data_IF_443452399306
#
_entry.id   IF_443452399306
#
_cell.length_a   1.000
_cell.length_b   1.000
_cell.length_c   1.000
_cell.angle_alpha   90.00
_cell.angle_beta   90.00
_cell.angle_gamma   90.00
#
_symmetry.space_group_name_H-M   'P 1'
#
loop_
_entity.id
_entity.type
_entity.pdbx_description
1 polymer ?
#
# COMPACT_ATOMS: atom_id res chain seq x y z
N UNK A 1 -66.27 -19.10 60.21
CA UNK A 1 -64.48 -19.18 59.21
C UNK A 1 -64.20 -20.84 58.79
N UNK A 2 -63.97 -21.58 58.26
CA UNK A 2 -63.39 -22.66 58.28
C UNK A 2 -63.29 -22.89 56.57
N UNK A 3 -62.35 -22.80 55.94
CA UNK A 3 -61.89 -22.86 53.93
C UNK A 3 -61.75 -24.52 53.90
N UNK A 4 -63.04 -25.53 53.69
CA UNK A 4 -62.58 -26.31 52.86
C UNK A 4 -61.28 -26.48 51.78
N UNK A 5 -60.56 -26.86 51.86
CA UNK A 5 -59.27 -26.90 51.17
C UNK A 5 -59.64 -28.19 50.47
N UNK A 6 -59.69 -28.04 48.86
CA UNK A 6 -59.59 -29.00 47.92
C UNK A 6 -58.23 -29.42 47.94
N UNK A 7 -58.31 -30.76 47.61
CA UNK A 7 -57.69 -31.38 47.36
C UNK A 7 -56.78 -31.22 46.26
N UNK A 8 -55.73 -30.39 46.05
CA UNK A 8 -54.93 -29.83 45.09
C UNK A 8 -53.93 -31.31 45.03
N UNK A 9 -53.74 -32.15 43.92
CA UNK A 9 -53.41 -33.54 43.87
C UNK A 9 -51.82 -32.49 43.40
N UNK A 10 -50.73 -32.83 44.88
CA UNK A 10 -49.38 -32.74 44.95
C UNK A 10 -48.64 -33.64 43.73
N UNK A 11 -48.87 -33.52 42.27
CA UNK A 11 -48.00 -34.54 41.78
C UNK A 11 -47.34 -33.12 40.62
N UNK A 12 -46.17 -33.49 41.11
CA UNK A 12 -45.28 -32.62 40.22
C UNK A 12 -44.65 -33.73 39.32
N UNK A 13 -45.04 -33.42 38.04
CA UNK A 13 -44.93 -34.15 36.98
C UNK A 13 -43.32 -34.38 36.34
N UNK A 14 -42.93 -35.42 37.21
CA UNK A 14 -41.85 -36.20 36.52
C UNK A 14 -41.10 -35.83 35.34
N UNK A 15 -39.68 -34.92 34.88
CA UNK A 15 -39.13 -34.43 33.93
C UNK A 15 -39.86 -35.59 33.06
N UNK A 16 -39.68 -35.09 31.52
CA UNK A 16 -40.15 -36.50 30.58
C UNK A 16 -38.49 -36.91 30.18
N UNK A 17 -38.41 -38.17 29.35
CA UNK A 17 -36.79 -38.74 29.58
C UNK A 17 -36.64 -37.65 28.30
N UNK A 18 -35.48 -37.26 28.74
CA UNK A 18 -34.60 -36.34 28.03
C UNK A 18 -33.65 -37.16 27.53
N UNK A 19 -33.79 -37.02 26.02
CA UNK A 19 -32.44 -38.44 25.80
C UNK A 19 -31.22 -37.06 26.48
N UNK A 20 -30.02 -37.70 27.12
CA UNK A 20 -29.09 -36.31 27.62
C UNK A 20 -27.96 -37.08 26.36
N UNK A 21 -28.14 -36.73 25.61
CA UNK A 21 -26.47 -36.69 24.54
C UNK A 21 -25.21 -36.35 25.61
N UNK A 22 -24.43 -37.25 25.69
CA UNK A 22 -23.34 -37.39 26.53
C UNK A 22 -22.30 -37.00 25.08
N UNK A 23 -21.89 -36.21 25.75
CA UNK A 23 -20.63 -35.64 24.83
C UNK A 23 -19.38 -36.49 24.92
N UNK A 24 -19.00 -37.51 23.71
CA UNK A 24 -18.44 -38.71 23.59
C UNK A 24 -16.80 -38.06 24.52
N UNK A 25 -16.21 -38.86 25.57
CA UNK A 25 -15.02 -38.76 26.28
C UNK A 25 -13.99 -38.87 25.28
N UNK A 26 -13.32 -37.69 25.62
CA UNK A 26 -12.04 -37.05 24.69
C UNK A 26 -10.77 -38.77 25.14
N UNK A 27 -10.99 -39.00 24.16
CA UNK A 27 -10.47 -40.53 24.40
C UNK A 27 -8.51 -40.25 23.82
N UNK A 28 -8.56 -39.09 23.45
CA UNK A 28 -7.35 -38.94 22.87
C UNK A 28 -6.28 -38.52 23.95
N UNK A 29 -4.92 -39.58 23.55
CA UNK A 29 -3.60 -39.25 24.62
C UNK A 29 -3.52 -38.19 25.29
N UNK A 30 -2.80 -37.72 26.66
CA UNK A 30 -2.28 -36.52 26.57
C UNK A 30 -0.84 -35.91 25.72
N UNK A 31 -0.50 -36.86 24.87
CA UNK A 31 -0.03 -36.80 24.28
C UNK A 31 -0.21 -36.02 22.52
N UNK A 32 -1.53 -36.62 22.33
CA UNK A 32 -2.22 -36.07 21.08
C UNK A 32 -2.34 -34.88 21.27
N UNK A 33 -3.15 -34.48 22.70
CA UNK A 33 -3.78 -32.91 23.22
C UNK A 33 -2.51 -31.96 23.13
N UNK A 34 -1.30 -32.44 23.65
CA UNK A 34 -0.31 -31.17 23.38
C UNK A 34 0.02 -31.32 22.06
N UNK A 35 0.50 -32.13 21.47
CA UNK A 35 0.71 -31.85 19.91
C UNK A 35 -0.10 -30.97 19.04
N UNK A 36 -1.99 -31.09 18.97
CA UNK A 36 -2.70 -30.97 18.80
C UNK A 36 -2.37 -28.85 19.59
N UNK A 37 -2.31 -28.49 20.27
CA UNK A 37 -2.38 -27.74 20.87
C UNK A 37 -0.93 -27.02 20.48
N UNK A 38 0.07 -27.62 20.44
CA UNK A 38 1.37 -27.27 19.04
C UNK A 38 1.33 -26.80 17.63
N UNK A 39 0.48 -27.61 17.34
CA UNK A 39 0.10 -27.38 16.08
C UNK A 39 -1.17 -26.02 15.96
N UNK A 40 -1.80 -26.04 16.50
CA UNK A 40 -2.61 -24.63 16.55
C UNK A 40 -1.85 -23.43 16.72
N UNK A 41 -1.22 -23.79 17.85
CA UNK A 41 0.02 -22.24 18.48
C UNK A 41 0.95 -21.83 16.96
N UNK A 42 1.37 -22.72 16.21
CA UNK A 42 2.25 -23.05 15.12
C UNK A 42 1.17 -22.52 13.96
N UNK A 43 0.22 -23.04 13.80
CA UNK A 43 -0.78 -21.63 12.34
C UNK A 43 -1.19 -20.59 12.70
N UNK A 44 -1.53 -20.48 14.65
CA UNK A 44 -1.90 -19.44 14.40
C UNK A 44 -0.76 -18.02 14.33
N UNK A 45 0.32 -18.48 14.46
CA UNK A 45 1.67 -17.82 14.86
C UNK A 45 2.67 -17.42 13.04
N UNK A 46 1.99 -18.83 12.26
CA UNK A 46 1.95 -18.58 10.76
C UNK A 46 0.97 -17.43 9.93
N UNK A 47 0.16 -17.66 10.88
CA UNK A 47 -1.08 -16.93 10.45
C UNK A 47 -0.86 -15.48 10.36
N UNK A 48 -0.94 -15.09 11.72
CA UNK A 48 -0.50 -13.74 12.15
C UNK A 48 1.10 -13.21 11.48
N UNK A 49 1.90 -13.50 11.32
CA UNK A 49 2.93 -13.48 10.59
C UNK A 49 2.51 -13.33 9.03
N UNK A 50 1.80 -13.93 8.17
CA UNK A 50 1.32 -13.53 6.78
C UNK A 50 0.54 -12.23 6.88
N UNK A 51 -0.50 -12.19 8.09
CA UNK A 51 -0.77 -10.66 7.98
C UNK A 51 -0.21 -9.63 8.38
N UNK A 52 0.66 -9.67 9.08
CA UNK A 52 1.85 -8.83 9.08
C UNK A 52 2.57 -8.19 7.90
N UNK A 53 3.50 -9.31 7.22
CA UNK A 53 3.63 -9.64 6.11
C UNK A 53 2.70 -8.44 4.83
N UNK A 54 1.54 -8.95 5.00
CA UNK A 54 0.55 -8.38 4.37
C UNK A 54 0.36 -6.96 4.28
N UNK A 55 0.68 -6.25 5.36
CA UNK A 55 0.73 -5.25 5.79
C UNK A 55 1.46 -4.51 5.97
N UNK A 56 3.08 -4.70 5.88
CA UNK A 56 4.05 -4.24 5.56
C UNK A 56 3.89 -4.05 4.07
N UNK A 57 3.40 -4.67 3.12
CA UNK A 57 3.39 -5.12 1.69
C UNK A 57 2.24 -3.74 1.57
N UNK A 58 1.61 -3.96 1.89
CA UNK A 58 0.39 -2.80 1.58
C UNK A 58 1.02 -1.45 1.71
N UNK A 59 1.18 -1.52 3.21
CA UNK A 59 1.94 -0.02 3.51
C UNK A 59 3.28 0.38 2.92
N UNK A 60 4.16 -0.81 2.10
CA UNK A 60 5.15 -0.27 0.55
C UNK A 60 4.30 0.34 0.00
N UNK A 61 3.11 -0.38 -0.83
CA UNK A 61 2.80 -0.09 -2.39
C UNK A 61 2.03 1.40 -1.76
N UNK A 62 1.81 1.71 -0.86
CA UNK A 62 0.95 3.15 -0.74
C UNK A 62 2.00 3.97 -0.21
N UNK A 63 3.42 3.54 0.11
CA UNK A 63 4.45 4.63 0.15
C UNK A 63 4.95 5.29 -1.27
N UNK A 64 4.97 4.08 -1.74
CA UNK A 64 5.64 3.90 -3.53
C UNK A 64 4.62 5.08 -4.55
N UNK A 65 3.12 4.51 -4.24
CA UNK A 65 2.09 5.70 -4.79
C UNK A 65 1.75 6.81 -4.25
N UNK A 66 2.16 7.63 -3.17
CA UNK A 66 2.07 8.63 -2.93
C UNK A 66 3.36 9.08 -3.26
N UNK A 67 4.52 8.81 -3.38
CA UNK A 67 5.71 9.30 -3.99
C UNK A 67 5.46 9.65 -5.33
N UNK A 68 4.52 9.06 -6.15
CA UNK A 68 4.78 8.74 -7.25
C UNK A 68 4.03 9.90 -7.99
N UNK A 69 2.88 10.12 -6.74
CA UNK A 69 2.21 11.35 -7.28
C UNK A 69 3.04 12.69 -7.03
N UNK A 70 3.53 12.82 -5.67
CA UNK A 70 4.27 13.91 -5.06
C UNK A 70 5.05 14.47 -6.12
N UNK A 71 5.99 13.11 -6.99
CA UNK A 71 7.15 13.86 -7.71
C UNK A 71 6.25 14.10 -9.26
N UNK A 72 5.43 14.11 -9.69
CA UNK A 72 4.05 13.79 -11.01
C UNK A 72 3.39 15.70 -10.64
N UNK A 73 3.23 15.60 -9.38
CA UNK A 73 3.02 17.13 -8.85
C UNK A 73 3.69 17.88 -9.06
N UNK A 74 5.04 17.83 -8.99
CA UNK A 74 6.59 19.03 -8.96
C UNK A 74 6.45 19.08 -10.57
N UNK A 75 6.38 18.04 -11.10
CA UNK A 75 6.88 18.43 -12.79
C UNK A 75 5.20 18.56 -13.47
N UNK A 76 4.40 18.38 -13.07
CA UNK A 76 3.06 18.99 -13.87
C UNK A 76 2.73 20.16 -14.09
N UNK A 77 3.17 21.44 -13.50
CA UNK A 77 3.23 22.61 -13.74
C UNK A 77 4.46 22.90 -14.69
N UNK A 78 5.46 22.40 -14.58
CA UNK A 78 6.64 22.40 -15.27
C UNK A 78 6.25 21.84 -17.10
N UNK A 79 6.18 20.79 -17.17
CA UNK A 79 5.75 20.34 -18.35
C UNK A 79 4.76 21.09 -19.07
N UNK A 80 3.42 21.71 -18.39
CA UNK A 80 2.70 22.28 -18.85
C UNK A 80 3.11 23.98 -19.27
N UNK A 81 3.70 24.46 -18.97
CA UNK A 81 4.53 25.96 -19.12
C UNK A 81 5.40 25.97 -20.03
N UNK A 82 6.14 24.20 -20.36
CA UNK A 82 7.33 24.14 -21.17
C UNK A 82 6.15 23.95 -22.59
N UNK A 83 5.39 22.86 -22.41
CA UNK A 83 4.39 22.70 -23.75
C UNK A 83 3.50 23.87 -23.90
N UNK A 84 3.13 24.72 -23.53
CA UNK A 84 2.70 26.53 -23.89
C UNK A 84 3.60 26.65 -25.08
N UNK A 85 4.92 26.77 -24.82
CA UNK A 85 5.74 27.10 -25.38
C UNK A 85 6.76 26.53 -26.44
N UNK A 86 6.41 25.24 -26.43
CA UNK A 86 6.73 24.31 -27.73
C UNK A 86 6.22 24.97 -28.88
N UNK A 87 4.57 25.48 -29.01
CA UNK A 87 4.66 25.82 -29.96
C UNK A 87 4.97 27.51 -31.43
N UNK A 88 5.80 27.97 -30.17
CA UNK A 88 6.58 29.20 -30.15
C UNK A 88 8.29 29.06 -30.63
N UNK A 89 8.61 28.21 -30.19
CA UNK A 89 10.08 27.96 -30.16
C UNK A 89 10.57 26.73 -30.46
N UNK A 90 11.55 26.26 -31.51
CA UNK A 90 11.69 25.02 -31.83
C UNK A 90 13.10 24.12 -30.82
N UNK A 91 13.84 25.17 -30.37
CA UNK A 91 14.67 24.91 -29.11
C UNK A 91 14.04 24.50 -28.21
N UNK A 92 13.01 24.77 -27.40
CA UNK A 92 11.99 24.45 -26.48
C UNK A 92 11.65 23.32 -26.88
N UNK A 93 11.07 23.02 -28.00
CA UNK A 93 10.18 21.50 -28.49
C UNK A 93 11.51 20.51 -28.25
N UNK A 94 12.45 20.67 -28.46
CA UNK A 94 13.81 19.63 -29.03
C UNK A 94 14.17 19.31 -27.35
N UNK A 95 13.97 20.60 -26.83
CA UNK A 95 14.45 20.06 -25.04
C UNK A 95 13.40 19.49 -24.00
N UNK A 96 12.45 19.77 -24.74
CA UNK A 96 10.87 19.04 -24.17
C UNK A 96 10.92 17.65 -24.68
N UNK A 97 11.46 17.38 -25.65
CA UNK A 97 11.06 16.17 -26.42
C UNK A 97 12.02 15.32 -25.38
N UNK A 98 13.32 15.51 -25.04
CA UNK A 98 14.20 15.15 -24.36
C UNK A 98 13.75 14.56 -23.18
N UNK A 99 13.38 16.21 -22.22
CA UNK A 99 13.18 16.09 -20.98
C UNK A 99 11.83 15.43 -20.59
N UNK A 100 11.03 15.35 -21.38
CA UNK A 100 9.83 15.05 -20.89
C UNK A 100 8.97 13.22 -20.46
N UNK A 101 9.87 12.76 -21.53
CA UNK A 101 10.07 10.89 -20.81
C UNK A 101 11.63 10.86 -19.99
N UNK A 102 12.57 11.49 -19.60
CA UNK A 102 13.32 11.44 -18.17
C UNK A 102 12.31 11.91 -17.26
N UNK A 103 11.67 12.92 -17.15
CA UNK A 103 10.84 13.28 -15.82
C UNK A 103 9.62 11.99 -16.09
N UNK A 104 9.17 11.55 -16.73
CA UNK A 104 8.33 10.86 -16.66
C UNK A 104 8.85 9.22 -15.80
N UNK A 105 10.06 8.53 -16.36
CA UNK A 105 10.55 7.78 -16.02
C UNK A 105 11.27 8.13 -14.31
N UNK A 106 11.51 8.97 -14.21
CA UNK A 106 12.01 9.83 -12.73
C UNK A 106 10.74 9.83 -12.18
N UNK A 107 9.21 10.28 -12.29
CA UNK A 107 8.42 9.71 -11.54
C UNK A 107 8.09 8.77 -11.19
N UNK A 108 7.86 7.47 -12.50
CA UNK A 108 7.50 6.31 -12.02
C UNK A 108 8.57 5.64 -11.25
N UNK A 109 9.41 6.06 -10.79
CA UNK A 109 10.70 5.49 -10.58
C UNK A 109 11.75 4.32 -10.53
N UNK A 110 11.82 4.70 -12.45
CA UNK A 110 12.11 3.76 -12.55
C UNK A 110 14.14 3.96 -12.96
N UNK A 111 14.03 5.40 -13.36
CA UNK A 111 15.28 6.28 -13.10
C UNK A 111 15.54 6.73 -12.35
N UNK A 112 17.13 6.90 -11.76
CA UNK A 112 17.15 7.64 -10.51
C UNK A 112 18.09 8.86 -10.98
N UNK A 113 19.49 8.28 -11.86
CA UNK A 113 20.13 9.16 -12.71
C UNK A 113 19.92 8.74 -14.46
N UNK A 114 20.55 10.52 -14.85
CA UNK A 114 20.56 9.91 -16.75
C UNK A 114 21.49 11.17 -17.00
N UNK A 115 22.58 10.31 -17.69
CA UNK A 115 23.68 10.47 -18.28
C UNK A 115 23.97 11.59 -19.36
N UNK A 116 24.70 12.51 -19.77
CA UNK A 116 24.35 13.30 -20.42
C UNK A 116 26.20 13.73 -20.94
N UNK A 117 26.01 13.85 -22.20
CA UNK A 117 27.73 14.87 -23.01
C UNK A 117 27.44 16.43 -22.32
N UNK A 118 28.30 16.97 -22.55
CA UNK A 118 28.27 18.60 -21.77
C UNK A 118 27.61 19.04 -22.95
N UNK A 119 27.85 19.02 -24.51
CA UNK A 119 26.98 19.78 -25.37
C UNK A 119 25.34 19.64 -24.78
N UNK A 120 25.16 18.55 -24.95
CA UNK A 120 23.72 18.35 -24.66
C UNK A 120 23.32 18.51 -22.94
N UNK A 121 23.30 18.50 -22.20
CA UNK A 121 23.58 18.94 -20.68
C UNK A 121 23.48 20.69 -20.70
N UNK A 122 24.07 21.40 -21.42
CA UNK A 122 24.48 22.78 -21.98
C UNK A 122 23.53 23.14 -22.44
N UNK A 123 22.97 22.82 -23.85
CA UNK A 123 22.05 22.76 -24.25
C UNK A 123 20.51 23.20 -23.42
N UNK A 124 20.21 22.12 -22.77
CA UNK A 124 19.36 21.33 -21.95
C UNK A 124 18.87 22.94 -21.23
N UNK A 125 19.89 23.10 -20.56
CA UNK A 125 19.51 24.11 -19.04
C UNK A 125 20.04 25.04 -19.66
N UNK A 126 20.57 25.60 -20.51
CA UNK A 126 20.82 27.00 -20.95
C UNK A 126 19.54 27.46 -22.03
N UNK A 127 18.95 26.39 -22.11
CA UNK A 127 17.45 26.73 -22.73
C UNK A 127 16.06 26.95 -21.94
N UNK A 128 16.54 25.82 -20.75
CA UNK A 128 15.27 26.02 -19.49
C UNK A 128 15.25 26.95 -18.64
N UNK A 129 17.42 27.88 -18.66
CA UNK A 129 17.23 29.01 -18.01
C UNK A 129 16.68 30.57 -18.62
N UNK A 130 16.37 30.26 -19.83
CA UNK A 130 15.33 31.03 -20.45
C UNK A 130 14.02 31.52 -20.53
N UNK A 131 13.43 30.63 -19.80
CA UNK A 131 12.20 30.36 -19.34
C UNK A 131 11.97 30.63 -17.74
N UNK A 132 10.31 31.13 -17.44
CA UNK A 132 10.07 31.41 -16.49
C UNK A 132 9.81 29.92 -15.25
N UNK A 133 10.88 29.49 -15.06
CA UNK A 133 10.43 27.86 -14.45
C UNK A 133 10.86 27.87 -12.61
N UNK A 134 9.57 26.92 -12.21
CA UNK A 134 9.65 26.53 -10.77
C UNK A 134 11.36 26.40 -10.59
N UNK A 135 11.95 27.12 -9.34
CA UNK A 135 13.41 25.90 -9.28
C UNK A 135 13.52 25.07 -8.55
N UNK A 136 12.45 24.42 -7.88
CA UNK A 136 12.50 23.47 -7.65
C UNK A 136 12.62 22.20 -8.50
N UNK A 137 11.96 22.83 -9.19
CA UNK A 137 12.04 21.58 -10.45
C UNK A 137 12.96 21.46 -10.84
N UNK A 138 13.85 22.35 -11.77
CA UNK A 138 15.09 22.98 -11.76
C UNK A 138 16.05 22.27 -11.06
N UNK A 139 16.06 22.18 -10.00
CA UNK A 139 17.17 21.98 -8.91
C UNK A 139 16.95 20.25 -8.84
N UNK A 140 15.68 19.72 -9.12
CA UNK A 140 15.30 18.69 -9.19
C UNK A 140 15.96 18.13 -10.34
N UNK A 141 15.36 18.52 -11.60
CA UNK A 141 16.22 18.16 -12.70
C UNK A 141 17.80 17.56 -13.11
N UNK A 142 18.45 18.41 -12.45
CA UNK A 142 20.01 19.11 -12.48
C UNK A 142 20.78 17.62 -11.21
N UNK A 143 19.30 17.27 -10.42
CA UNK A 143 19.84 16.02 -9.60
C UNK A 143 19.55 14.58 -10.68
N UNK A 144 18.69 14.41 -11.15
CA UNK A 144 18.49 13.39 -12.30
C UNK A 144 19.08 13.69 -13.10
N UNK A 145 19.52 14.46 -13.92
CA UNK A 145 20.34 14.58 -15.16
C UNK A 145 22.04 15.12 -14.95
N UNK A 146 22.65 14.20 -15.20
CA UNK A 146 24.68 14.59 -15.33
C UNK A 146 25.09 14.55 -16.17
N UNK A 147 26.39 15.51 -16.05
CA UNK A 147 27.54 15.34 -16.85
C UNK A 147 28.09 14.61 -16.98
N UNK A 148 28.66 13.90 -18.14
CA UNK A 148 29.93 13.48 -18.14
C UNK A 148 30.82 14.25 -19.32
#
# INVERSE_FOLDING_TARGET
MDFSFNDVDNTVRSPDKVFKEQLFADNKSDFEKELNKALRISLEEARTFNDLNKDFEEQLIKKFEKEKIERKEIFTKFLLDLNRIIRLDKDVRDVYEIVEPIIDAYCNQFIEICEFDEETYNKIFKVLSTIRIDKKCMNILQTIIIKI
#
